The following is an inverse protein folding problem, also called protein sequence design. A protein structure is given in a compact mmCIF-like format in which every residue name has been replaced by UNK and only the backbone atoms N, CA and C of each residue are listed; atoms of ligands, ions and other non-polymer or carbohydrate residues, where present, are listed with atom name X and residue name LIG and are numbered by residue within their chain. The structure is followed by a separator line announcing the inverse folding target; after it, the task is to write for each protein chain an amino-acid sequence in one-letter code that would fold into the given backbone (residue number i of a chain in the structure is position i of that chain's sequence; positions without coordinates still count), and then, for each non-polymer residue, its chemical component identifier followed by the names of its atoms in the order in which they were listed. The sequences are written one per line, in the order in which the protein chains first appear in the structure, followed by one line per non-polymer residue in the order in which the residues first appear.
data_IF_983795287464
#
_entry.id   IF_983795287464
#
_cell.length_a   1.000
_cell.length_b   1.000
_cell.length_c   1.000
_cell.angle_alpha   90.00
_cell.angle_beta   90.00
_cell.angle_gamma   90.00
#
_symmetry.space_group_name_H-M   'P 1'
#
loop_
_entity.id
_entity.type
_entity.pdbx_description
1 polymer ?
#
# COMPACT_ATOMS: atom_id res chain seq x y z
N UNK A 1 14.56 -1.34 -29.87
CA UNK A 1 14.82 -2.38 -28.39
C UNK A 1 15.68 -1.09 -27.49
N UNK A 2 17.00 -1.09 -28.03
CA UNK A 2 17.88 0.23 -26.83
C UNK A 2 16.98 1.64 -26.56
N UNK A 3 16.16 1.98 -28.09
CA UNK A 3 15.25 3.59 -27.35
C UNK A 3 14.35 3.20 -26.27
N UNK A 4 14.17 1.88 -26.34
CA UNK A 4 12.82 1.75 -25.24
C UNK A 4 13.23 1.03 -23.45
N UNK A 5 14.23 0.53 -23.69
CA UNK A 5 15.27 0.10 -22.29
C UNK A 5 15.53 1.53 -21.79
N UNK A 6 16.35 2.33 -22.57
CA UNK A 6 16.88 3.49 -21.82
C UNK A 6 16.46 4.66 -21.01
N UNK A 7 14.91 4.73 -21.01
CA UNK A 7 14.00 5.50 -20.17
C UNK A 7 13.87 4.88 -19.30
N UNK A 8 13.54 3.50 -18.91
CA UNK A 8 12.97 2.21 -18.03
C UNK A 8 13.93 2.38 -16.72
N UNK A 9 15.67 2.53 -17.64
CA UNK A 9 16.72 2.30 -16.36
C UNK A 9 16.89 3.51 -15.93
N UNK A 10 16.32 5.05 -16.53
CA UNK A 10 16.59 6.16 -15.85
C UNK A 10 14.74 6.49 -14.79
N UNK A 11 14.32 5.70 -15.20
CA UNK A 11 12.90 5.76 -14.64
C UNK A 11 13.23 5.17 -12.91
N UNK A 12 13.55 3.67 -12.92
CA UNK A 12 14.16 2.64 -12.51
C UNK A 12 15.64 3.44 -11.48
N UNK A 13 16.02 4.18 -11.68
CA UNK A 13 17.49 5.14 -10.92
C UNK A 13 16.63 6.00 -10.49
N UNK A 14 16.41 6.56 -11.07
CA UNK A 14 15.17 7.82 -10.22
C UNK A 14 14.42 7.74 -8.53
N UNK A 15 13.98 6.68 -9.09
CA UNK A 15 12.92 5.92 -7.74
C UNK A 15 13.82 5.46 -6.86
N UNK A 16 15.16 4.61 -7.16
CA UNK A 16 15.80 4.37 -6.39
C UNK A 16 16.64 4.80 -5.46
N UNK A 17 16.94 6.10 -6.09
CA UNK A 17 17.56 6.97 -5.30
C UNK A 17 17.01 8.14 -4.33
N UNK A 18 15.27 8.41 -5.03
CA UNK A 18 14.62 8.57 -4.24
C UNK A 18 14.09 7.87 -2.57
N UNK A 19 14.21 6.88 -3.06
CA UNK A 19 13.79 6.13 -2.17
C UNK A 19 15.27 5.88 -0.86
N UNK A 20 16.16 5.73 -1.27
CA UNK A 20 17.53 6.31 -0.53
C UNK A 20 17.53 7.28 0.27
N UNK A 21 17.46 8.48 -0.93
CA UNK A 21 17.33 9.58 0.04
C UNK A 21 16.08 9.60 1.03
N UNK A 22 15.18 9.13 0.73
CA UNK A 22 14.17 9.05 1.97
C UNK A 22 14.56 8.66 3.40
N UNK A 23 15.01 7.17 3.22
CA UNK A 23 15.55 6.16 4.03
C UNK A 23 16.46 7.15 4.97
N UNK A 24 17.51 7.84 4.08
CA UNK A 24 18.35 8.48 4.93
C UNK A 24 17.81 9.61 5.92
N UNK A 25 16.84 10.46 5.14
CA UNK A 25 16.32 11.50 6.07
C UNK A 25 15.85 10.84 7.33
N UNK A 26 15.17 9.41 7.37
CA UNK A 26 14.51 9.03 8.59
C UNK A 26 15.71 8.48 9.35
N UNK A 27 16.51 7.85 8.81
CA UNK A 27 18.04 7.53 9.88
C UNK A 27 18.24 8.63 10.84
N UNK A 28 18.08 10.40 10.20
CA UNK A 28 18.85 11.78 10.57
C UNK A 28 17.64 11.87 11.59
N UNK A 29 16.69 11.04 11.88
CA UNK A 29 15.59 11.29 12.71
C UNK A 29 14.52 12.81 12.15
N UNK A 30 15.15 13.54 10.78
CA UNK A 30 13.99 14.20 10.17
C UNK A 30 12.58 14.51 10.38
N UNK A 31 12.24 13.40 10.83
CA UNK A 31 10.46 13.07 10.54
C UNK A 31 9.26 13.58 11.14
N UNK A 32 8.47 14.03 10.55
CA UNK A 32 7.68 15.25 11.33
C UNK A 32 6.37 13.95 11.37
N UNK A 33 6.39 13.73 12.59
CA UNK A 33 5.38 12.90 13.32
C UNK A 33 4.10 13.21 12.88
N UNK A 34 3.21 14.13 12.99
CA UNK A 34 2.14 14.86 12.78
C UNK A 34 1.75 14.40 11.85
N UNK A 35 2.73 14.53 10.42
CA UNK A 35 2.20 14.33 8.63
C UNK A 35 1.89 13.12 8.36
N UNK A 36 3.04 11.83 9.60
CA UNK A 36 3.31 10.36 9.46
C UNK A 36 1.48 10.37 9.90
N UNK A 37 1.48 10.74 11.16
CA UNK A 37 0.27 9.62 11.49
C UNK A 37 -1.31 10.34 10.49
N UNK A 38 -0.83 11.42 10.12
CA UNK A 38 -1.81 11.90 8.74
C UNK A 38 -2.05 10.80 7.99
N UNK A 39 -0.70 10.20 7.49
CA UNK A 39 -0.74 9.62 5.97
C UNK A 39 -1.25 8.10 6.76
N UNK A 40 -0.67 7.70 7.71
CA UNK A 40 -0.91 6.15 8.78
C UNK A 40 -2.37 5.94 8.40
N UNK A 41 -3.22 7.14 8.63
CA UNK A 41 -4.68 7.21 8.75
C UNK A 41 -5.51 7.24 7.83
N UNK A 42 -4.80 7.90 6.26
CA UNK A 42 -5.15 7.56 5.18
C UNK A 42 -4.83 5.93 4.74
N UNK A 43 -3.83 5.97 4.47
CA UNK A 43 -2.87 4.33 4.24
C UNK A 43 -4.04 3.10 5.10
N UNK A 44 -4.44 3.25 6.31
CA UNK A 44 -4.94 2.33 6.86
C UNK A 44 -6.18 2.65 7.42
N UNK A 45 -6.32 3.25 8.29
CA UNK A 45 -8.39 3.60 9.03
C UNK A 45 -9.12 3.86 7.73
N UNK A 46 -8.48 4.66 6.40
CA UNK A 46 -9.44 5.03 5.73
C UNK A 46 -9.52 3.84 4.55
N UNK A 47 -8.68 2.47 4.61
CA UNK A 47 -8.81 1.68 3.86
C UNK A 47 -9.32 -0.05 4.75
N UNK A 48 -9.88 0.49 6.10
CA UNK A 48 -10.57 -0.58 6.83
C UNK A 48 -11.75 -1.17 6.11
N UNK A 49 -12.28 -0.26 5.36
CA UNK A 49 -13.97 -0.60 4.93
C UNK A 49 -13.78 -1.10 3.86
N UNK A 50 -12.67 -0.81 3.02
CA UNK A 50 -12.47 -1.93 1.75
C UNK A 50 -11.99 -3.45 2.21
N UNK A 51 -11.00 -3.07 3.19
CA UNK A 51 -10.31 -4.47 3.22
C UNK A 51 -11.39 -5.36 3.83
N UNK A 52 -11.71 -4.68 4.82
CA UNK A 52 -13.14 -5.80 5.41
C UNK A 52 -14.40 -5.95 4.41
N UNK A 53 -14.48 -5.30 3.89
CA UNK A 53 -15.54 -6.23 2.86
C UNK A 53 -15.02 -7.29 1.88
N UNK A 54 -13.95 -7.04 1.29
CA UNK A 54 -12.97 -7.79 0.22
C UNK A 54 -13.24 -9.06 0.76
N UNK A 55 -12.09 -8.75 1.91
CA UNK A 55 -11.81 -10.07 3.14
C UNK A 55 -13.21 -10.86 3.48
N UNK A 56 -13.82 -10.49 3.93
CA UNK A 56 -15.68 -10.71 4.26
C UNK A 56 -16.46 -11.87 3.32
N UNK A 57 -16.30 -11.68 2.24
CA UNK A 57 -16.90 -11.47 0.99
C UNK A 57 -16.02 -12.96 0.36
N UNK A 58 -14.62 -12.77 -0.26
CA UNK A 58 -13.68 -13.97 -0.23
C UNK A 58 -13.99 -15.09 0.99
N UNK A 59 -13.99 -15.12 2.40
CA UNK A 59 -13.93 -15.69 3.31
C UNK A 59 -15.48 -16.29 3.59
N UNK A 60 -16.54 -15.54 2.82
CA UNK A 60 -17.80 -16.38 2.53
C UNK A 60 -17.59 -17.54 1.49
N UNK A 61 -17.15 -16.95 0.59
CA UNK A 61 -16.60 -18.09 -0.97
C UNK A 61 -16.07 -19.00 -0.61
N UNK A 62 -14.75 -18.93 0.22
CA UNK A 62 -14.24 -20.09 0.99
C UNK A 62 -14.57 -21.19 1.91
N UNK A 63 -15.63 -20.47 2.57
CA UNK A 63 -16.58 -21.69 3.21
C UNK A 63 -17.53 -22.37 2.70
N UNK A 64 -18.29 -21.62 1.33
CA UNK A 64 -18.99 -22.80 0.72
C UNK A 64 -18.34 -23.67 0.08
N UNK A 65 -17.20 -23.14 -1.10
CA UNK A 65 -16.17 -23.77 -1.73
C UNK A 65 -15.88 -25.09 -0.31
N UNK A 66 -15.26 -25.17 0.19
CA UNK A 66 -14.86 -25.63 1.47
C UNK A 66 -15.81 -26.92 1.82
N UNK A 67 -16.92 -26.28 1.87
CA UNK A 67 -18.35 -27.26 2.54
C UNK A 67 -18.82 -28.13 1.24
N UNK A 68 -18.70 -27.77 -0.02
CA UNK A 68 -19.30 -28.38 -0.82
C UNK A 68 -17.93 -30.11 -1.12
N UNK A 69 -16.99 -29.59 -0.68
CA UNK A 69 -16.01 -30.51 -0.89
C UNK A 69 -16.08 -31.32 0.64
N UNK A 70 -15.80 -30.82 1.63
CA UNK A 70 -16.14 -31.70 2.57
C UNK A 70 -17.20 -32.65 2.62
N UNK A 71 -18.13 -32.11 2.15
CA UNK A 71 -19.44 -32.84 2.25
C UNK A 71 -19.31 -34.07 1.60
N UNK A 72 -18.55 -34.03 0.50
CA UNK A 72 -18.39 -35.42 -0.15
C UNK A 72 -17.31 -36.82 0.30
N UNK A 73 -16.84 -35.80 1.06
CA UNK A 73 -15.79 -36.76 2.33
C UNK A 73 -16.45 -37.49 3.77
N UNK A 74 -17.18 -36.57 3.98
CA UNK A 74 -17.83 -36.98 5.22
C UNK A 74 -17.12 -35.90 6.07
N UNK A 75 -16.28 -34.67 5.89
CA UNK A 75 -15.10 -34.97 7.05
C UNK A 75 -15.82 -32.82 7.19
N UNK A 76 -17.04 -32.18 7.38
CA UNK A 76 -17.69 -31.24 7.54
C UNK A 76 -17.10 -30.18 8.70
N UNK A 77 -16.77 -31.24 9.76
CA UNK A 77 -16.07 -30.38 10.60
C UNK A 77 -14.96 -29.56 10.80
N UNK A 78 -14.48 -29.61 9.67
CA UNK A 78 -13.22 -29.53 9.47
C UNK A 78 -12.85 -28.32 8.70
N UNK A 79 -14.70 -27.57 7.80
CA UNK A 79 -14.12 -26.38 7.46
C UNK A 79 -13.86 -25.08 7.96
N UNK A 80 -15.01 -25.06 9.41
CA UNK A 80 -13.86 -23.81 10.37
C UNK A 80 -12.59 -23.98 9.75
N UNK A 81 -11.87 -24.83 10.69
CA UNK A 81 -11.01 -24.58 10.42
C UNK A 81 -10.20 -24.37 9.70
N UNK A 82 -10.11 -25.14 8.64
CA UNK A 82 -9.13 -24.60 7.16
C UNK A 82 -9.82 -23.15 7.17
N UNK A 83 -11.01 -22.51 6.83
CA UNK A 83 -11.11 -21.09 6.53
C UNK A 83 -10.33 -20.42 7.46
N UNK A 84 -10.39 -20.64 8.34
CA UNK A 84 -9.63 -19.61 9.65
C UNK A 84 -8.05 -19.48 9.29
N UNK A 85 -7.22 -21.24 8.96
CA UNK A 85 -6.05 -21.54 8.81
C UNK A 85 -5.80 -20.70 7.54
N UNK A 86 -6.50 -20.65 6.37
CA UNK A 86 -6.14 -20.37 5.27
C UNK A 86 -6.23 -18.55 5.50
N UNK A 87 -7.42 -18.31 6.04
CA UNK A 87 -8.06 -16.61 6.13
C UNK A 87 -6.58 -16.26 7.06
N UNK A 88 -5.81 -16.31 7.83
CA UNK A 88 -4.80 -15.87 8.63
C UNK A 88 -3.37 -15.90 8.23
N UNK A 89 -2.97 -16.92 7.40
CA UNK A 89 -1.73 -17.09 6.60
C UNK A 89 -1.83 -17.16 5.63
N UNK A 90 -2.70 -16.74 5.10
CA UNK A 90 -2.51 -16.48 3.21
C UNK A 90 -3.73 -15.27 2.47
N UNK A 91 -4.86 -15.61 3.12
CA UNK A 91 -5.70 -14.64 2.21
C UNK A 91 -5.95 -13.65 3.16
N UNK A 92 -5.47 -13.55 3.92
CA UNK A 92 -5.65 -11.97 5.24
C UNK A 92 -4.45 -10.75 4.58
N UNK A 93 -3.25 -11.53 4.78
CA UNK A 93 -2.46 -11.02 4.00
C UNK A 93 -2.49 -10.56 2.93
N UNK A 94 -2.69 -11.17 1.93
CA UNK A 94 -2.79 -10.84 0.35
C UNK A 94 -4.06 -9.87 -0.22
N UNK A 95 -5.70 -9.77 0.48
CA UNK A 95 -6.50 -9.66 0.42
C UNK A 95 -6.36 -7.72 0.65
N UNK A 96 -5.44 -7.76 2.24
CA UNK A 96 -4.88 -6.54 2.72
C UNK A 96 -3.99 -5.69 1.99
N UNK A 97 -3.05 -6.35 1.48
CA UNK A 97 -2.18 -5.90 0.01
C UNK A 97 -2.57 -5.50 -1.01
N UNK A 98 -3.95 -6.32 -1.46
CA UNK A 98 -4.31 -6.00 -2.79
C UNK A 98 -5.05 -4.97 -2.64
N UNK A 99 -5.62 -4.62 -1.78
CA UNK A 99 -6.74 -3.22 -1.44
C UNK A 99 -6.27 -2.40 -0.95
N UNK A 100 -5.47 -2.30 0.08
CA UNK A 100 -4.48 -1.44 0.08
C UNK A 100 -3.68 -0.51 -1.00
N UNK A 101 -2.95 -1.18 -1.75
CA UNK A 101 -2.33 -1.12 -2.68
C UNK A 101 -3.16 -0.34 -3.97
N UNK A 102 -4.30 -0.94 -4.24
CA UNK A 102 -4.95 -0.62 -5.50
C UNK A 102 -5.47 1.31 -4.98
N UNK A 103 -6.11 1.44 -3.34
CA UNK A 103 -6.60 2.11 -3.00
C UNK A 103 -5.53 3.66 -2.47
N UNK A 104 -4.47 3.48 -2.00
CA UNK A 104 -3.57 4.06 -1.77
C UNK A 104 -2.82 4.75 -2.73
N UNK A 105 -2.70 3.49 -3.55
CA UNK A 105 -1.57 3.36 -5.48
C UNK A 105 -1.87 4.98 -5.71
N UNK A 106 -3.81 4.68 -5.93
CA UNK A 106 -4.13 5.61 -7.03
C UNK A 106 -4.58 6.66 -6.30
N UNK A 107 -4.50 7.00 -4.82
CA UNK A 107 -4.85 8.36 -4.41
C UNK A 107 -3.80 8.97 -3.66
N UNK A 108 -2.42 8.32 -4.05
CA UNK A 108 -1.25 9.12 -4.10
C UNK A 108 -1.09 9.57 -5.62
N UNK A 109 -0.83 9.07 -6.16
CA UNK A 109 -0.71 9.02 -7.83
C UNK A 109 -1.54 10.35 -7.99
N UNK A 110 -2.82 10.40 -8.07
CA UNK A 110 -3.75 11.32 -7.95
C UNK A 110 -3.14 12.77 -7.57
N UNK A 111 -3.38 12.63 -6.10
CA UNK A 111 -2.61 13.59 -5.07
C UNK A 111 -1.29 14.20 -5.63
N UNK A 112 -0.06 13.50 -6.11
CA UNK A 112 1.01 13.94 -6.29
C UNK A 112 0.53 14.99 -7.87
N UNK A 113 -0.09 14.04 -8.80
CA UNK A 113 -0.07 14.90 -10.03
C UNK A 113 -1.29 15.94 -9.47
N UNK A 114 -2.19 16.34 -9.16
CA UNK A 114 -2.51 17.67 -8.77
C UNK A 114 -1.71 18.65 -8.23
N UNK A 115 -0.91 18.17 -7.47
CA UNK A 115 0.58 18.79 -7.01
C UNK A 115 1.17 19.22 -7.81
N UNK A 116 1.41 18.47 -9.17
CA UNK A 116 2.49 18.83 -10.13
C UNK A 116 1.77 19.57 -11.19
N UNK A 117 0.62 19.63 -11.23
CA UNK A 117 -0.41 20.41 -12.20
C UNK A 117 -0.32 22.13 -12.02
N UNK A 118 -1.20 21.86 -10.76
CA UNK A 118 -0.91 23.32 -9.32
C UNK A 118 0.07 24.44 -8.61
N UNK A 119 1.18 23.27 -9.73
CA UNK A 119 2.82 23.92 -9.12
C UNK A 119 3.56 23.79 -8.01
N UNK A 120 2.62 23.19 -7.29
CA UNK A 120 2.60 23.12 -5.59
C UNK A 120 4.17 22.62 -5.39
N UNK A 121 4.11 21.64 -6.02
CA UNK A 121 5.92 20.86 -6.18
C UNK A 121 7.38 21.62 -6.15
N UNK A 122 7.05 22.23 -7.63
CA UNK A 122 8.10 23.43 -7.76
C UNK A 122 7.98 24.43 -7.24
N UNK A 123 6.99 25.34 -6.56
CA UNK A 123 6.74 26.24 -4.77
C UNK A 123 7.61 25.67 -4.01
N UNK A 124 7.54 24.28 -3.44
CA UNK A 124 8.29 24.03 -2.79
C UNK A 124 9.86 24.34 -3.18
N UNK A 125 10.18 23.72 -3.90
CA UNK A 125 11.51 23.54 -4.32
C UNK A 125 12.25 25.17 -4.36
N UNK A 126 11.36 26.38 -4.47
CA UNK A 126 11.62 27.81 -4.56
C UNK A 126 11.86 28.35 -3.03
N UNK A 127 10.90 27.61 -2.61
CA UNK A 127 11.14 27.89 -0.63
C UNK A 127 12.22 27.26 -0.40
N UNK A 128 13.17 26.29 -0.73
CA UNK A 128 14.33 25.80 -0.69
C UNK A 128 13.52 24.21 0.48
N UNK A 129 12.86 23.72 0.53
CA UNK A 129 11.55 22.83 1.19
C UNK A 129 12.05 21.70 0.01
N UNK A 130 12.63 20.67 0.49
CA UNK A 130 13.03 19.10 -0.13
C UNK A 130 10.98 18.72 -0.46
N UNK A 131 10.88 18.08 -1.84
CA UNK A 131 9.90 17.18 -1.77
C UNK A 131 9.57 16.29 -1.31
N UNK A 132 10.82 15.04 -1.38
CA UNK A 132 11.33 13.89 -0.62
C UNK A 132 10.98 13.77 0.29
N UNK A 133 11.50 14.85 1.32
CA UNK A 133 11.54 14.72 2.95
C UNK A 133 10.46 15.29 3.41
N UNK A 134 9.20 16.43 2.46
CA UNK A 134 8.23 16.59 2.94
C UNK A 134 6.98 15.63 2.41
N UNK A 135 6.86 15.11 0.81
CA UNK A 135 5.70 14.30 0.45
C UNK A 135 6.16 12.96 0.70
N UNK A 136 7.38 12.86 -0.05
CA UNK A 136 7.46 11.14 -0.70
C UNK A 136 7.42 10.42 0.86
N UNK A 137 8.77 10.57 1.91
CA UNK A 137 9.05 9.92 2.95
C UNK A 137 8.38 9.71 4.06
N UNK A 138 6.83 10.80 4.26
CA UNK A 138 5.81 10.22 5.52
C UNK A 138 5.13 9.17 4.72
N UNK A 139 4.91 9.16 3.47
CA UNK A 139 3.63 8.03 2.57
C UNK A 139 4.65 6.85 2.31
N UNK A 140 5.94 6.83 2.01
CA UNK A 140 6.82 5.97 1.95
C UNK A 140 6.49 4.54 3.49
N UNK A 141 6.94 5.86 4.60
CA UNK A 141 6.76 5.58 6.03
C UNK A 141 5.50 4.68 6.35
N UNK A 142 4.29 6.07 5.85
CA UNK A 142 3.27 5.49 6.23
C UNK A 142 2.64 3.79 5.49
N UNK A 143 3.22 3.91 4.50
CA UNK A 143 2.96 2.46 3.82
C UNK A 143 4.06 1.29 4.29
N UNK A 144 4.56 1.25 4.93
CA UNK A 144 5.43 0.60 5.56
C UNK A 144 5.09 0.26 6.89
N UNK A 145 4.76 0.80 7.53
CA UNK A 145 4.23 0.67 9.03
C UNK A 145 3.02 0.37 9.11
N UNK A 146 1.94 -0.03 8.26
CA UNK A 146 0.68 -0.62 7.96
C UNK A 146 0.23 -1.37 7.48
#
# INVERSE_FOLDING_TARGET
MRELLDPMFDSVGTVTLNVLKALNYVAKGRVNTNQLVEQMAVVGADSMPLVLMVSMISGSVLALHASEKFAMTGANEYVGALVALSMVREMGPIMTALAIGARVGTAFSAELANMAITNQIDAMKMMHVSPIRYLFMPRLLATLLV
#
